data_IF_197349549486
#
_entry.id   IF_197349549486
#
_cell.length_a   1.000
_cell.length_b   1.000
_cell.length_c   1.000
_cell.angle_alpha   90.00
_cell.angle_beta   90.00
_cell.angle_gamma   90.00
#
_symmetry.space_group_name_H-M   'P 1'
#
loop_
_entity.id
_entity.type
_entity.pdbx_description
1 polymer ?
#
# COMPACT_ATOMS: atom_id res chain seq x y z
N UNK A 1 -5.95 18.33 14.67
CA UNK A 1 -6.70 17.29 14.02
C UNK A 1 -5.85 16.77 13.29
N UNK A 2 -5.16 15.77 13.31
CA UNK A 2 -4.54 14.75 12.75
C UNK A 2 -5.27 14.45 11.82
N UNK A 3 -5.85 14.28 10.54
CA UNK A 3 -6.81 13.53 9.79
C UNK A 3 -5.32 12.72 9.42
N UNK A 4 -5.95 10.88 9.65
CA UNK A 4 -5.29 9.81 9.15
C UNK A 4 -5.51 9.78 7.50
N UNK A 5 -4.32 9.84 6.65
CA UNK A 5 -5.02 9.42 5.62
C UNK A 5 -5.64 8.44 5.13
N UNK A 6 -6.79 9.08 4.32
CA UNK A 6 -7.73 7.53 3.63
C UNK A 6 -7.07 6.68 2.54
N UNK A 7 -6.60 5.31 2.51
CA UNK A 7 -5.97 4.54 1.93
C UNK A 7 -7.14 3.82 1.47
N UNK A 8 -7.03 3.44 0.04
CA UNK A 8 -7.61 2.37 -0.90
C UNK A 8 -6.55 1.60 -1.80
N UNK A 9 -7.21 0.15 -2.12
CA UNK A 9 -6.80 -0.24 -3.75
C UNK A 9 -7.82 -0.48 -4.19
N UNK A 10 -7.31 -0.03 -5.75
CA UNK A 10 -8.73 -0.31 -6.71
C UNK A 10 -7.62 -0.61 -7.84
N UNK A 11 -8.34 -1.21 -8.78
CA UNK A 11 -8.12 -2.11 -9.89
C UNK A 11 -8.07 -0.87 -10.92
N UNK A 12 -7.08 0.10 -11.75
CA UNK A 12 -7.33 1.27 -12.63
C UNK A 12 -6.70 0.47 -13.76
N UNK A 13 -7.33 0.23 -15.10
CA UNK A 13 -6.59 -0.23 -16.04
C UNK A 13 -5.79 -1.36 -16.44
N UNK A 14 -5.82 -2.39 -15.19
CA UNK A 14 -5.38 -3.33 -14.94
C UNK A 14 -4.12 -3.98 -14.58
N UNK A 15 -4.30 -2.15 -13.35
CA UNK A 15 -3.37 -2.64 -12.89
C UNK A 15 -3.96 -2.17 -11.12
N UNK A 16 -3.17 -2.85 -10.37
CA UNK A 16 -3.80 -2.65 -8.68
C UNK A 16 -2.76 -1.08 -8.20
N UNK A 17 -3.26 -0.59 -8.15
CA UNK A 17 -3.01 0.65 -7.63
C UNK A 17 -3.58 1.40 -6.13
N UNK A 18 -2.88 1.57 -5.11
CA UNK A 18 -2.81 2.42 -3.83
C UNK A 18 -3.10 3.37 -4.28
N UNK A 19 -4.28 4.07 -3.93
CA UNK A 19 -4.78 5.48 -3.65
C UNK A 19 -4.25 6.20 -2.13
N UNK A 20 -4.45 7.37 -2.32
CA UNK A 20 -4.01 7.74 -0.85
C UNK A 20 -5.10 9.15 -1.04
N UNK A 21 -6.05 9.70 0.02
CA UNK A 21 -7.05 10.70 -0.02
C UNK A 21 -7.75 10.74 -1.61
N UNK A 22 -7.91 9.62 -1.90
CA UNK A 22 -8.51 9.33 -3.44
C UNK A 22 -7.28 10.08 -3.94
N UNK A 23 -6.02 9.97 -4.36
CA UNK A 23 -5.20 10.32 -5.54
C UNK A 23 -3.93 8.99 -5.74
N UNK A 24 -4.09 8.12 -6.97
CA UNK A 24 -3.14 7.47 -7.13
C UNK A 24 -2.65 7.97 -7.21
N UNK A 25 -1.11 6.83 -6.24
CA UNK A 25 0.15 7.13 -5.57
C UNK A 25 0.88 6.04 -5.96
N UNK A 26 0.60 5.06 -6.07
CA UNK A 26 1.46 4.02 -6.27
C UNK A 26 0.75 2.66 -6.71
N UNK A 27 1.50 1.79 -8.39
CA UNK A 27 1.32 0.46 -8.55
C UNK A 27 1.51 -0.90 -7.74
N UNK A 28 0.92 -1.29 -7.13
CA UNK A 28 1.14 -2.45 -6.01
C UNK A 28 1.69 -3.38 -6.73
N UNK A 29 2.05 -3.31 -7.92
CA UNK A 29 2.74 -4.65 -8.94
C UNK A 29 4.09 -3.97 -9.14
N UNK A 30 4.26 -2.91 -9.37
CA UNK A 30 5.97 -2.10 -9.31
C UNK A 30 6.51 -1.10 -8.13
N UNK A 31 6.01 -1.95 -7.05
CA UNK A 31 6.35 -1.51 -5.55
C UNK A 31 6.97 -2.39 -5.22
N UNK A 32 7.78 -2.37 -3.71
CA UNK A 32 8.31 -3.64 -2.72
C UNK A 32 7.33 -3.04 -1.87
N UNK A 33 6.50 -4.36 -1.18
CA UNK A 33 6.07 -4.08 0.39
C UNK A 33 7.06 -4.90 1.15
N UNK A 34 7.25 -3.81 2.40
CA UNK A 34 8.08 -4.18 3.49
C UNK A 34 7.22 -4.20 5.14
N UNK A 35 7.11 -5.29 5.49
CA UNK A 35 6.68 -5.05 6.94
C UNK A 35 7.56 -5.04 7.92
N UNK A 36 7.78 -3.92 8.66
CA UNK A 36 8.01 -3.42 9.59
C UNK A 36 7.52 -3.60 11.20
N UNK A 37 6.35 -4.75 11.11
CA UNK A 37 5.87 -5.16 12.23
C UNK A 37 4.37 -4.14 12.76
N UNK A 38 4.85 -3.28 12.90
CA UNK A 38 4.01 -1.83 13.00
C UNK A 38 3.24 -1.24 12.10
N UNK A 39 4.02 -1.14 10.68
CA UNK A 39 3.53 -0.86 9.41
C UNK A 39 4.45 -1.52 8.38
N UNK A 40 3.31 -1.65 6.94
CA UNK A 40 4.24 -2.02 5.92
C UNK A 40 4.88 -0.95 5.43
N UNK A 41 5.97 -0.74 4.29
CA UNK A 41 6.36 0.01 4.11
C UNK A 41 5.90 -0.38 2.45
N UNK A 42 5.82 0.98 1.55
CA UNK A 42 5.52 0.71 0.46
C UNK A 42 6.54 1.53 -0.43
N UNK A 43 7.50 0.82 -1.34
CA UNK A 43 8.74 0.88 -1.86
C UNK A 43 8.88 1.28 -3.21
N UNK A 44 8.55 2.48 -3.81
CA UNK A 44 8.94 1.81 -5.62
C UNK A 44 9.18 3.33 -6.19
N UNK A 45 10.19 3.65 -6.92
CA UNK A 45 10.98 4.70 -7.24
C UNK A 45 11.05 5.83 -6.59
N UNK A 46 10.58 6.34 -6.49
CA UNK A 46 9.96 8.17 -5.69
C UNK A 46 9.02 8.10 -5.02
N UNK A 47 8.36 6.93 -4.67
CA UNK A 47 6.85 6.28 -3.94
C UNK A 47 7.53 6.03 -2.75
N UNK A 48 7.23 6.64 -1.47
CA UNK A 48 7.50 6.10 -0.37
C UNK A 48 6.53 6.69 0.78
N UNK A 49 5.50 5.48 0.96
CA UNK A 49 4.64 5.54 1.75
C UNK A 49 3.93 4.27 3.06
N UNK A 50 3.50 4.77 4.11
CA UNK A 50 3.22 3.70 5.47
C UNK A 50 1.97 3.39 5.24
N UNK A 51 1.60 2.03 5.40
CA UNK A 51 0.44 1.63 5.88
C UNK A 51 0.30 1.02 7.37
N UNK A 52 -0.75 0.92 8.10
CA UNK A 52 -0.75 0.60 9.07
C UNK A 52 -1.04 -1.09 9.42
N UNK A 53 -0.20 -1.80 9.96
CA UNK A 53 0.19 -3.13 9.14
C UNK A 53 -0.84 -4.45 9.96
N UNK A 54 -1.77 -3.41 10.72
CA UNK A 54 -2.71 -4.25 11.89
C UNK A 54 -3.96 -4.33 10.36
N UNK A 55 -4.31 -3.12 9.99
CA UNK A 55 -5.59 -3.57 8.92
C UNK A 55 -5.26 -3.71 7.43
N UNK A 56 -3.42 -3.66 7.09
CA UNK A 56 -3.29 -3.83 5.25
C UNK A 56 -2.79 -5.15 5.20
N UNK A 57 -1.83 -5.60 6.20
CA UNK A 57 -0.97 -6.94 6.24
C UNK A 57 -2.00 -8.11 5.71
N UNK A 58 -2.94 -8.51 6.16
CA UNK A 58 -3.83 -9.97 5.61
C UNK A 58 -4.73 -8.85 4.59
N UNK A 59 -5.03 -7.67 4.10
CA UNK A 59 -5.37 -7.22 2.64
C UNK A 59 -4.61 -7.35 2.23
N UNK A 60 -3.39 -7.17 2.06
CA UNK A 60 -2.56 -6.90 0.91
C UNK A 60 -1.66 -8.76 0.74
N UNK A 61 -1.77 -9.74 1.74
CA UNK A 61 -1.76 -10.93 1.43
C UNK A 61 -2.81 -11.58 0.25
N UNK A 62 -4.26 -10.95 1.46
CA UNK A 62 -5.15 -11.71 0.18
C UNK A 62 -5.44 -11.30 -1.10
N UNK A 63 -4.85 -10.19 -1.76
CA UNK A 63 -4.54 -10.10 -2.79
C UNK A 63 -3.55 -10.28 -3.71
N UNK A 64 -2.89 -11.70 -2.97
CA UNK A 64 -1.45 -12.32 -3.46
C UNK A 64 -0.08 -11.65 -3.81
N UNK A 65 0.30 -9.86 -3.06
CA UNK A 65 1.14 -9.41 -2.73
C UNK A 65 2.02 -9.95 -2.36
N UNK A 66 3.34 -10.01 -2.51
CA UNK A 66 4.08 -10.22 -1.79
C UNK A 66 4.87 -9.10 -1.14
N UNK A 67 4.51 -9.50 0.37
CA UNK A 67 4.85 -8.96 1.86
C UNK A 67 6.09 -9.27 2.37
N UNK A 68 7.00 -8.68 1.95
CA UNK A 68 8.73 -8.60 2.83
C UNK A 68 8.57 -8.82 4.12
N UNK A 69 9.30 -9.43 5.24
CA UNK A 69 9.65 -9.11 6.08
C UNK A 69 11.26 -8.36 6.63
#
# INVERSE_FOLDING_TARGET
>A
MDRKPHYAIQEHQGALLLFVDGTPTADLEEVRLIDFGSFISVEGGLIYETLPAEEWRDKLQALGLEVDR
#
